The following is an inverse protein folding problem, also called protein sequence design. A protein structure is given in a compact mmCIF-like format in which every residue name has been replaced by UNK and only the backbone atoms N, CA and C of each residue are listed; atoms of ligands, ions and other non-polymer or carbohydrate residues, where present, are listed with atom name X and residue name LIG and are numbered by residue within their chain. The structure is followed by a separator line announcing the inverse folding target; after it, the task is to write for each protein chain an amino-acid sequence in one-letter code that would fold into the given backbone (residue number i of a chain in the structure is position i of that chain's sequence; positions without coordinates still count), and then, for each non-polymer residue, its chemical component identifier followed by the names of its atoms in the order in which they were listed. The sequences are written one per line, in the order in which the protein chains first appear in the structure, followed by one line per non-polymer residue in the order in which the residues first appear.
data_IF_154469736958
#
_entry.id   IF_154469736958
#
_cell.length_a   1.000
_cell.length_b   1.000
_cell.length_c   1.000
_cell.angle_alpha   90.00
_cell.angle_beta   90.00
_cell.angle_gamma   90.00
#
_symmetry.space_group_name_H-M   'P 1'
#
loop_
_entity.id
_entity.type
_entity.pdbx_description
1 polymer ?
#
# COMPACT_ATOMS: atom_id res chain seq x y z
N UNK A 1 16.42 16.59 17.67
CA UNK A 1 17.77 15.96 16.64
C UNK A 1 16.74 14.81 16.33
N UNK A 2 16.35 14.01 15.33
CA UNK A 2 15.69 12.81 15.39
C UNK A 2 16.81 11.55 14.85
N UNK A 3 16.05 10.45 15.19
CA UNK A 3 16.84 8.74 15.03
C UNK A 3 16.36 8.60 13.47
N UNK A 4 17.87 8.55 12.56
CA UNK A 4 17.75 7.51 11.36
C UNK A 4 16.83 6.21 11.18
N UNK A 5 16.53 5.84 10.07
CA UNK A 5 16.24 4.68 10.33
C UNK A 5 16.81 3.67 10.18
N UNK A 6 17.89 4.13 10.29
CA UNK A 6 19.50 2.88 10.81
C UNK A 6 20.19 3.47 12.15
N UNK A 7 18.83 3.71 13.15
CA UNK A 7 19.05 3.66 14.52
C UNK A 7 20.15 4.37 15.04
N UNK A 8 20.22 5.34 14.38
CA UNK A 8 21.55 6.48 14.76
C UNK A 8 21.01 7.98 14.95
N UNK A 9 21.72 8.89 15.64
CA UNK A 9 20.66 10.05 16.77
C UNK A 9 21.55 10.71 15.11
N UNK A 10 20.54 11.51 14.92
CA UNK A 10 21.33 12.57 13.82
C UNK A 10 22.02 12.09 12.33
N UNK A 11 21.21 10.76 11.92
CA UNK A 11 21.25 10.37 10.63
C UNK A 11 20.24 10.67 9.86
N UNK A 12 20.78 11.20 8.58
CA UNK A 12 19.95 11.70 7.33
C UNK A 12 19.39 11.18 6.99
N UNK A 13 19.38 9.47 7.22
CA UNK A 13 18.80 8.31 6.37
C UNK A 13 17.40 8.17 6.93
N UNK A 14 16.79 8.01 5.66
CA UNK A 14 15.11 8.27 5.48
C UNK A 14 14.80 6.31 4.88
N UNK A 15 13.64 6.26 5.36
CA UNK A 15 12.77 4.53 4.96
C UNK A 15 12.34 5.34 3.53
N UNK A 16 12.78 4.14 2.01
CA UNK A 16 12.29 4.71 1.01
C UNK A 16 10.73 4.14 0.64
N UNK A 17 10.48 4.50 -0.28
CA UNK A 17 9.25 4.06 -1.11
C UNK A 17 8.35 2.46 -0.50
N UNK A 18 9.74 1.87 -0.82
CA UNK A 18 9.66 0.30 -0.76
C UNK A 18 10.12 -0.26 0.61
N UNK A 19 10.48 0.47 1.55
CA UNK A 19 10.31 0.28 3.38
C UNK A 19 11.48 -0.09 3.64
N UNK A 20 12.73 0.75 2.68
CA UNK A 20 14.14 -0.22 2.84
C UNK A 20 14.58 1.00 3.58
N UNK A 21 15.43 0.94 4.61
CA UNK A 21 16.65 2.26 5.54
C UNK A 21 17.58 2.50 4.29
N UNK A 22 17.70 3.89 3.45
CA UNK A 22 18.64 4.27 2.77
C UNK A 22 17.85 3.52 1.50
N UNK A 23 17.15 3.40 1.03
CA UNK A 23 16.98 3.00 0.10
C UNK A 23 16.77 4.16 -1.47
N UNK A 24 17.02 3.79 -2.16
CA UNK A 24 17.04 4.47 -3.65
C UNK A 24 15.49 4.61 -4.58
N UNK A 25 14.38 3.44 -3.96
CA UNK A 25 13.30 3.56 -4.59
C UNK A 25 12.90 2.30 -5.59
N UNK A 26 13.96 1.92 -6.11
CA UNK A 26 13.81 1.02 -7.37
C UNK A 26 13.89 -0.13 -7.02
N UNK A 27 13.49 -0.83 -5.69
CA UNK A 27 13.58 -2.64 -5.12
C UNK A 27 12.17 -2.70 -5.08
N UNK A 28 11.54 -2.26 -5.76
CA UNK A 28 9.69 -1.91 -5.35
C UNK A 28 8.81 -1.20 -7.03
N UNK A 29 7.80 -2.45 -7.18
CA UNK A 29 6.90 -1.34 -7.95
C UNK A 29 5.36 -0.63 -7.07
N UNK A 30 5.04 0.51 -7.51
CA UNK A 30 3.79 1.36 -7.68
C UNK A 30 2.58 0.23 -7.99
N UNK A 31 1.47 -0.63 -7.48
CA UNK A 31 0.44 -0.67 -8.27
C UNK A 31 -0.73 0.12 -7.67
N UNK A 32 -1.50 0.21 -8.69
CA UNK A 32 -2.88 0.81 -8.63
C UNK A 32 -3.31 0.49 -9.31
N UNK A 33 -4.73 0.48 -8.91
CA UNK A 33 -6.00 -0.07 -9.91
C UNK A 33 -7.64 0.33 -9.16
N UNK A 34 -8.63 0.67 -10.38
CA UNK A 34 -10.18 1.10 -9.63
C UNK A 34 -11.08 -0.15 -10.12
N UNK A 35 -11.66 -0.72 -9.10
CA UNK A 35 -12.81 -2.30 -9.43
C UNK A 35 -13.73 -1.31 -9.61
N UNK A 36 -14.62 -1.44 -11.16
CA UNK A 36 -15.90 -1.01 -11.23
C UNK A 36 -16.99 -2.19 -11.63
N UNK A 37 -16.82 -3.36 -11.42
CA UNK A 37 -17.62 -4.21 -12.06
C UNK A 37 -19.01 -3.83 -11.19
N UNK A 38 -20.37 -4.52 -11.75
CA UNK A 38 -21.18 -4.42 -10.82
C UNK A 38 -21.15 -6.20 -10.44
N UNK A 39 -21.68 -6.03 -9.23
CA UNK A 39 -21.78 -7.15 -8.35
C UNK A 39 -22.73 -7.74 -8.58
N UNK A 40 -23.65 -8.71 -9.23
CA UNK A 40 -24.97 -9.01 -9.58
C UNK A 40 -25.73 -10.51 -9.10
N UNK A 41 -24.19 -10.89 -8.07
CA UNK A 41 -24.94 -12.10 -7.08
C UNK A 41 -24.69 -11.44 -5.75
N UNK A 42 -25.38 -11.78 -4.75
CA UNK A 42 -25.31 -11.70 -3.62
C UNK A 42 -24.33 -12.53 -2.60
N UNK A 43 -23.52 -11.75 -1.67
CA UNK A 43 -22.34 -11.98 -0.88
C UNK A 43 -20.94 -11.80 -1.14
N UNK A 44 -20.03 -12.25 -0.94
CA UNK A 44 -18.93 -11.62 -0.93
C UNK A 44 -17.81 -11.97 -2.14
N UNK A 45 -17.41 -10.82 -2.72
CA UNK A 45 -16.50 -10.85 -4.14
C UNK A 45 -15.17 -10.59 -3.96
N UNK A 46 -14.23 -11.89 -4.64
CA UNK A 46 -12.81 -11.28 -4.27
C UNK A 46 -12.59 -10.20 -5.45
N UNK A 47 -12.01 -9.05 -5.42
CA UNK A 47 -11.95 -7.66 -6.15
C UNK A 47 -10.47 -7.98 -6.38
N UNK A 48 -9.63 -8.21 -5.33
CA UNK A 48 -8.14 -8.14 -5.39
C UNK A 48 -7.76 -8.94 -4.76
N UNK A 49 -5.88 -9.64 -4.91
CA UNK A 49 -5.24 -10.28 -4.50
C UNK A 49 -3.95 -9.17 -4.09
N UNK A 50 -3.72 -9.75 -2.76
CA UNK A 50 -2.70 -8.76 -2.54
C UNK A 50 -1.35 -9.35 -2.66
N UNK A 51 -0.33 -9.33 -3.29
CA UNK A 51 0.78 -10.24 -2.81
C UNK A 51 1.62 -9.94 -1.79
N UNK A 52 2.50 -11.00 -1.88
CA UNK A 52 3.43 -10.91 -0.52
C UNK A 52 4.24 -10.05 -0.41
N UNK A 53 4.54 -9.42 0.46
CA UNK A 53 5.36 -8.11 0.10
C UNK A 53 4.99 -7.35 0.23
N UNK A 54 3.66 -6.71 0.06
CA UNK A 54 2.85 -5.42 -0.72
C UNK A 54 3.13 -4.83 0.71
N UNK A 55 3.42 -3.37 0.49
CA UNK A 55 3.62 -2.09 1.57
C UNK A 55 2.63 -1.28 1.52
N UNK A 56 2.36 -0.49 2.34
CA UNK A 56 1.79 0.78 2.52
C UNK A 56 -0.15 0.65 1.38
N UNK A 57 -0.59 -0.35 1.88
CA UNK A 57 -1.66 -0.96 1.04
C UNK A 57 -2.73 0.12 1.30
N UNK A 58 -3.61 1.09 0.06
CA UNK A 58 -4.21 1.62 0.54
C UNK A 58 -5.71 1.05 -0.24
N UNK A 59 -7.10 0.95 0.21
CA UNK A 59 -8.30 0.48 0.13
C UNK A 59 -8.73 1.60 -0.21
N UNK A 60 -9.53 2.24 -0.72
CA UNK A 60 -10.99 3.03 -0.70
C UNK A 60 -11.99 2.50 -1.00
N UNK A 61 -13.50 2.99 -0.83
CA UNK A 61 -14.75 3.09 -1.39
C UNK A 61 -14.67 4.66 -1.77
N UNK A 62 -14.58 4.38 -3.54
CA UNK A 62 -14.65 5.40 -4.47
C UNK A 62 -15.96 6.54 -3.79
N UNK A 63 -17.01 5.91 -3.94
CA UNK A 63 -18.47 6.07 -3.52
C UNK A 63 -19.07 5.54 -2.97
N UNK A 64 -19.85 6.09 -1.94
CA UNK A 64 -20.93 5.29 -1.23
C UNK A 64 -22.25 3.95 -1.95
N UNK A 65 -21.54 2.95 -1.65
CA UNK A 65 -22.71 1.53 -2.08
C UNK A 65 -23.13 1.17 -1.01
N UNK A 66 -24.11 0.27 -1.05
CA UNK A 66 -24.34 -0.56 -0.10
C UNK A 66 -23.48 -1.88 0.14
N UNK A 67 -22.26 -1.80 -0.97
CA UNK A 67 -21.38 -2.93 -0.93
C UNK A 67 -20.32 -2.28 0.63
N UNK A 68 -19.56 -3.24 1.21
CA UNK A 68 -18.95 -3.47 2.14
C UNK A 68 -17.19 -3.86 2.18
N UNK A 69 -15.97 -3.36 1.97
CA UNK A 69 -14.81 -3.57 2.15
C UNK A 69 -14.00 -4.36 2.72
#
# INVERSE_FOLDING_TARGET
QSIGCDDYLGSDKVVDKCGVCGGDNTGCQVVSGVFKHALTSLGYHRVVEIPQGATKINITEMYKSNNYL
#
